data_IF_519101165025
#
_entry.id   IF_519101165025
#
_cell.length_a   1.000
_cell.length_b   1.000
_cell.length_c   1.000
_cell.angle_alpha   90.00
_cell.angle_beta   90.00
_cell.angle_gamma   90.00
#
_symmetry.space_group_name_H-M   'P 1'
#
loop_
_entity.id
_entity.type
_entity.pdbx_description
1 polymer ?
#
# COMPACT_ATOMS: atom_id res chain seq x y z
N UNK A 1 37.09 42.28 28.71
CA UNK A 1 36.41 42.81 27.71
C UNK A 1 37.38 43.05 26.48
N UNK A 2 36.90 42.27 25.65
CA UNK A 2 37.34 42.45 23.87
C UNK A 2 38.47 42.08 24.25
N UNK A 3 38.70 40.69 23.68
CA UNK A 3 39.82 39.70 22.73
C UNK A 3 39.59 40.02 21.61
N UNK A 4 41.18 40.07 20.96
CA UNK A 4 41.41 40.26 19.50
C UNK A 4 41.73 38.95 18.98
N UNK A 5 41.27 38.73 17.47
CA UNK A 5 41.91 38.34 16.24
C UNK A 5 42.22 36.84 16.88
N UNK A 6 41.82 35.70 15.56
CA UNK A 6 42.99 35.37 14.36
C UNK A 6 42.42 35.04 13.41
N UNK A 7 42.65 35.34 12.52
CA UNK A 7 42.30 35.26 10.79
C UNK A 7 43.38 34.04 10.12
N UNK A 8 42.89 33.38 9.59
CA UNK A 8 43.54 32.26 9.06
C UNK A 8 42.82 31.93 7.67
N UNK A 9 43.73 32.84 6.93
CA UNK A 9 43.07 32.63 5.22
C UNK A 9 44.00 31.21 5.29
N UNK A 10 43.34 30.53 4.51
CA UNK A 10 44.15 29.61 3.31
C UNK A 10 43.44 29.32 2.06
N UNK A 11 44.32 29.94 0.91
CA UNK A 11 43.71 30.39 -0.41
C UNK A 11 44.40 28.71 -0.86
N UNK A 12 43.33 28.16 -1.47
CA UNK A 12 43.25 27.00 -2.36
C UNK A 12 42.78 27.49 -3.73
N UNK A 13 43.77 27.35 -4.77
CA UNK A 13 43.80 28.10 -6.32
C UNK A 13 43.28 26.52 -6.88
N UNK A 14 42.89 26.87 -7.95
CA UNK A 14 42.49 26.04 -9.33
C UNK A 14 41.38 25.18 -9.18
N UNK A 15 40.24 25.34 -9.34
CA UNK A 15 39.17 24.30 -10.19
C UNK A 15 38.28 24.99 -11.31
N UNK A 16 38.09 25.04 -12.57
CA UNK A 16 37.54 25.81 -13.30
C UNK A 16 36.09 26.11 -13.26
N UNK A 17 35.43 27.59 -13.37
CA UNK A 17 34.24 27.10 -13.33
C UNK A 17 33.27 26.35 -14.40
N UNK A 18 33.30 25.30 -14.43
CA UNK A 18 32.21 24.03 -15.14
C UNK A 18 30.80 25.08 -14.83
N UNK A 19 30.43 25.57 -15.77
CA UNK A 19 28.93 25.73 -15.76
C UNK A 19 28.16 24.59 -15.21
N UNK A 20 27.63 24.30 -14.12
CA UNK A 20 26.92 23.49 -12.94
C UNK A 20 25.67 23.16 -13.72
N UNK A 21 25.21 22.45 -14.57
CA UNK A 21 24.32 22.07 -15.70
C UNK A 21 23.26 22.08 -14.42
N UNK A 22 21.71 23.01 -14.90
CA UNK A 22 20.80 22.66 -13.50
C UNK A 22 20.48 21.81 -13.43
N UNK A 23 20.06 21.29 -12.03
CA UNK A 23 19.59 19.73 -11.80
C UNK A 23 18.49 19.37 -12.76
N UNK A 24 17.40 21.16 -13.14
CA UNK A 24 16.60 20.27 -14.53
C UNK A 24 16.79 20.18 -15.21
N UNK A 25 17.76 20.22 -15.53
CA UNK A 25 18.51 20.35 -17.32
C UNK A 25 19.05 18.90 -17.12
N UNK A 26 19.23 18.39 -16.52
CA UNK A 26 20.04 16.93 -16.03
C UNK A 26 18.93 16.24 -16.68
N UNK A 27 19.70 14.56 -17.26
CA UNK A 27 19.08 13.66 -17.83
C UNK A 27 18.86 12.03 -16.55
N UNK A 28 17.87 11.47 -17.30
CA UNK A 28 17.99 10.32 -16.32
C UNK A 28 19.02 9.57 -16.10
N UNK A 29 19.22 9.27 -15.18
CA UNK A 29 20.69 7.89 -15.46
C UNK A 29 20.14 6.81 -16.17
N UNK A 30 18.83 6.43 -16.50
CA UNK A 30 18.55 5.64 -17.02
C UNK A 30 17.83 5.98 -18.55
N UNK A 31 17.89 5.55 -19.96
CA UNK A 31 17.25 5.83 -20.85
C UNK A 31 17.53 4.48 -21.22
N UNK A 32 16.47 4.22 -22.33
CA UNK A 32 16.21 3.20 -23.47
C UNK A 32 16.32 4.15 -25.01
N UNK A 33 16.74 3.17 -26.04
CA UNK A 33 16.01 4.21 -27.36
C UNK A 33 15.18 4.29 -27.63
N UNK A 34 14.20 3.38 -27.32
CA UNK A 34 12.55 3.67 -27.51
C UNK A 34 11.40 5.03 -26.85
N UNK A 35 12.08 5.64 -25.87
CA UNK A 35 12.45 7.07 -25.57
C UNK A 35 12.23 8.23 -26.37
N UNK A 36 13.30 7.92 -28.00
CA UNK A 36 13.00 8.68 -28.79
C UNK A 36 11.83 8.83 -29.67
N UNK A 37 10.73 7.61 -29.68
CA UNK A 37 10.08 7.08 -30.49
C UNK A 37 8.62 7.56 -30.08
N UNK A 38 8.66 8.04 -28.47
CA UNK A 38 7.72 8.40 -27.99
C UNK A 38 7.03 9.86 -28.81
N UNK A 39 5.57 9.56 -28.81
CA UNK A 39 4.43 10.91 -29.50
C UNK A 39 4.50 11.58 -28.35
N UNK A 40 4.27 13.10 -28.28
CA UNK A 40 4.11 13.89 -27.28
C UNK A 40 3.14 14.82 -27.94
N UNK A 41 2.13 14.90 -27.17
CA UNK A 41 1.00 15.88 -27.45
C UNK A 41 0.97 17.37 -26.50
N UNK A 42 1.62 18.40 -26.67
CA UNK A 42 1.96 19.17 -25.69
C UNK A 42 0.96 20.13 -25.53
N UNK A 43 0.82 20.89 -24.46
CA UNK A 43 0.38 22.25 -24.19
C UNK A 43 -0.87 22.09 -24.32
N UNK A 44 -2.27 21.13 -23.73
CA UNK A 44 -3.41 21.10 -23.33
C UNK A 44 -3.44 21.48 -22.51
N UNK A 45 -4.56 22.63 -22.88
CA UNK A 45 -4.99 23.48 -21.78
C UNK A 45 -6.29 22.70 -21.04
N UNK A 46 -6.34 22.59 -19.78
CA UNK A 46 -6.75 21.89 -18.94
C UNK A 46 -7.31 22.98 -18.03
N UNK A 47 -7.21 23.82 -17.12
CA UNK A 47 -8.09 24.83 -16.94
C UNK A 47 -7.43 26.27 -16.85
N UNK A 48 -7.85 27.34 -17.19
CA UNK A 48 -7.97 28.63 -17.12
C UNK A 48 -8.21 29.49 -15.80
N UNK A 49 -7.34 29.76 -14.78
CA UNK A 49 -7.99 30.79 -14.01
C UNK A 49 -7.23 32.37 -13.96
N UNK A 50 -8.55 33.14 -13.48
CA UNK A 50 -7.93 34.68 -13.96
C UNK A 50 -7.06 34.96 -15.26
N UNK A 51 -7.29 34.68 -15.94
CA UNK A 51 -6.32 34.63 -17.51
C UNK A 51 -5.02 33.54 -17.53
N UNK A 52 -4.97 32.75 -16.56
CA UNK A 52 -3.70 32.36 -16.69
C UNK A 52 -4.13 30.67 -17.07
N UNK A 53 -3.71 30.26 -18.07
CA UNK A 53 -4.55 28.88 -18.58
C UNK A 53 -2.76 27.94 -17.92
N UNK A 54 -3.51 26.93 -17.69
CA UNK A 54 -2.31 26.15 -17.18
C UNK A 54 -2.55 25.23 -17.93
N UNK A 55 -1.40 24.30 -18.68
CA UNK A 55 -1.38 23.12 -19.63
C UNK A 55 -0.77 21.76 -19.13
N UNK A 56 -0.94 20.92 -19.93
CA UNK A 56 -0.17 19.48 -19.36
C UNK A 56 0.36 19.33 -21.02
N UNK A 57 1.52 18.74 -20.97
CA UNK A 57 1.47 17.35 -21.94
C UNK A 57 1.40 15.64 -21.90
N UNK A 58 0.89 15.61 -22.73
CA UNK A 58 0.81 14.22 -22.81
C UNK A 58 1.58 13.57 -23.68
N UNK A 59 2.25 11.88 -23.20
CA UNK A 59 3.03 10.94 -23.37
C UNK A 59 2.72 10.14 -23.94
N UNK A 60 2.91 9.75 -25.46
CA UNK A 60 2.32 8.39 -25.75
C UNK A 60 3.11 7.17 -25.70
N UNK A 61 2.78 6.05 -25.82
CA UNK A 61 3.71 4.72 -26.70
C UNK A 61 3.47 5.16 -28.10
N UNK A 62 4.95 4.41 -28.74
CA UNK A 62 5.11 4.65 -29.91
C UNK A 62 4.11 3.52 -30.69
N UNK A 63 3.34 3.94 -31.23
CA UNK A 63 2.67 3.06 -32.62
C UNK A 63 1.41 2.79 -31.77
N UNK A 64 0.78 3.21 -30.94
CA UNK A 64 -0.49 2.91 -29.92
C UNK A 64 -1.63 3.18 -30.52
N UNK A 65 -2.91 2.09 -30.45
CA UNK A 65 -4.17 2.33 -31.25
C UNK A 65 -4.46 3.44 -30.30
N UNK A 66 -4.87 4.90 -30.68
CA UNK A 66 -5.93 5.41 -29.90
C UNK A 66 -7.08 5.02 -29.48
N UNK A 67 -7.34 4.12 -30.38
CA UNK A 67 -9.19 3.70 -29.55
C UNK A 67 -8.85 2.92 -28.74
N UNK A 68 -7.62 2.21 -28.74
CA UNK A 68 -7.13 1.85 -27.11
C UNK A 68 -7.42 2.58 -25.55
N UNK A 69 -7.96 2.25 -24.53
CA UNK A 69 -7.58 2.98 -23.46
C UNK A 69 -6.23 2.48 -23.15
N UNK A 70 -5.48 2.78 -22.69
CA UNK A 70 -3.96 2.62 -21.74
C UNK A 70 -4.16 3.14 -20.01
N UNK A 71 -3.88 2.80 -19.16
CA UNK A 71 -3.52 3.51 -17.74
C UNK A 71 -2.32 4.44 -18.55
N UNK A 72 -2.99 5.10 -17.34
CA UNK A 72 -1.75 6.95 -17.41
C UNK A 72 -0.88 6.83 -15.98
N UNK A 73 0.36 7.27 -16.69
CA UNK A 73 1.21 7.62 -14.99
C UNK A 73 1.25 9.33 -15.10
N UNK A 74 0.87 9.85 -14.12
CA UNK A 74 0.58 11.32 -14.02
C UNK A 74 2.02 11.66 -12.91
N UNK A 75 2.90 12.63 -13.11
CA UNK A 75 3.93 13.20 -12.60
C UNK A 75 3.50 14.44 -11.83
N UNK A 76 3.90 14.51 -10.81
CA UNK A 76 3.25 15.32 -10.16
C UNK A 76 3.53 16.65 -9.61
N UNK A 77 3.01 17.77 -9.86
CA UNK A 77 3.52 18.91 -9.92
C UNK A 77 2.89 19.74 -8.12
N UNK A 78 3.79 18.90 -7.23
CA UNK A 78 3.21 19.20 -5.89
C UNK A 78 3.78 20.90 -5.46
N UNK A 79 4.81 21.20 -6.32
CA UNK A 79 5.85 22.70 -6.32
C UNK A 79 4.95 23.58 -6.80
N UNK A 80 4.62 23.14 -7.60
CA UNK A 80 3.53 24.66 -8.49
C UNK A 80 4.65 25.60 -9.30
N UNK A 81 5.15 24.42 -10.27
CA UNK A 81 5.92 25.46 -10.83
C UNK A 81 5.22 24.90 -12.53
N UNK A 82 5.01 26.32 -13.02
CA UNK A 82 4.68 26.94 -14.45
C UNK A 82 5.76 26.02 -15.31
N UNK A 83 6.90 26.07 -14.98
CA UNK A 83 8.00 25.94 -16.23
C UNK A 83 8.14 24.17 -15.75
N UNK A 84 7.44 23.17 -15.12
CA UNK A 84 7.96 21.97 -14.99
C UNK A 84 7.53 21.19 -16.20
N UNK A 85 6.79 21.34 -17.43
CA UNK A 85 7.23 20.99 -18.79
C UNK A 85 8.42 21.31 -19.77
N UNK A 86 9.07 22.16 -19.04
CA UNK A 86 10.51 22.35 -19.74
C UNK A 86 11.63 21.47 -19.21
N UNK A 87 11.26 21.02 -17.68
CA UNK A 87 12.21 20.46 -17.15
C UNK A 87 12.64 18.86 -17.98
N UNK A 88 13.85 18.62 -17.80
CA UNK A 88 14.22 17.20 -18.59
C UNK A 88 13.89 16.37 -17.90
N UNK A 89 14.20 15.95 -16.65
CA UNK A 89 14.02 14.98 -15.38
C UNK A 89 12.35 14.87 -15.66
N UNK A 90 11.46 15.61 -15.70
CA UNK A 90 9.95 15.29 -15.82
C UNK A 90 9.78 14.56 -17.37
N UNK A 91 10.36 15.32 -18.51
CA UNK A 91 10.43 14.85 -19.90
C UNK A 91 10.69 13.65 -20.24
N UNK A 92 12.24 13.09 -19.40
CA UNK A 92 12.61 11.77 -19.16
C UNK A 92 12.15 10.65 -18.91
N UNK A 93 11.53 10.96 -18.08
CA UNK A 93 10.52 10.09 -17.05
C UNK A 93 9.39 9.84 -17.58
N UNK A 94 8.19 10.69 -18.28
CA UNK A 94 7.83 10.42 -19.09
C UNK A 94 7.63 9.96 -20.23
N UNK A 95 8.70 10.22 -20.91
CA UNK A 95 9.16 9.15 -22.03
C UNK A 95 9.35 7.91 -21.80
N UNK A 96 10.25 7.54 -20.58
CA UNK A 96 10.90 5.86 -20.32
C UNK A 96 8.95 5.41 -19.78
N UNK A 97 7.81 6.14 -18.93
CA UNK A 97 6.96 5.42 -19.23
C UNK A 97 6.22 4.88 -20.13
N UNK A 98 6.40 6.00 -21.19
CA UNK A 98 5.75 6.01 -22.69
C UNK A 98 6.36 4.68 -23.34
N UNK A 99 7.39 4.52 -23.42
CA UNK A 99 8.36 3.75 -24.24
C UNK A 99 7.78 2.37 -23.75
N UNK A 100 7.59 2.30 -22.58
CA UNK A 100 7.13 0.72 -21.72
C UNK A 100 5.56 0.65 -22.10
N UNK A 101 5.21 1.08 -22.68
CA UNK A 101 3.64 0.94 -22.75
C UNK A 101 2.34 1.64 -22.11
N UNK A 102 2.76 2.34 -21.57
CA UNK A 102 2.24 3.22 -20.77
C UNK A 102 1.83 4.87 -21.02
N UNK A 103 0.64 5.58 -20.82
CA UNK A 103 0.36 7.02 -21.01
C UNK A 103 1.02 7.35 -20.01
N UNK A 104 1.89 8.85 -20.28
CA UNK A 104 2.40 9.54 -19.19
C UNK A 104 1.98 11.32 -19.37
N UNK A 105 1.85 12.05 -18.30
CA UNK A 105 1.60 13.24 -18.21
C UNK A 105 2.25 14.30 -17.64
N UNK A 106 2.51 14.81 -18.02
CA UNK A 106 3.22 16.31 -16.98
C UNK A 106 2.47 17.59 -17.22
N UNK A 107 2.38 18.33 -15.97
CA UNK A 107 1.32 19.04 -16.27
C UNK A 107 2.11 20.72 -14.97
N UNK A 108 1.06 22.10 -15.69
CA UNK A 108 1.99 22.72 -14.71
C UNK A 108 0.63 23.20 -13.55
N UNK A 109 1.51 23.17 -12.40
CA UNK A 109 0.54 23.90 -11.51
C UNK A 109 0.74 24.97 -11.00
N UNK A 110 0.24 26.17 -10.60
CA UNK A 110 0.04 27.10 -9.52
C UNK A 110 0.72 27.03 -7.78
N UNK A 111 1.93 27.78 -7.76
CA UNK A 111 2.43 27.69 -6.41
C UNK A 111 1.37 28.29 -5.38
N UNK A 112 1.41 27.83 -4.32
CA UNK A 112 0.56 27.98 -3.22
C UNK A 112 -0.79 27.65 -3.60
N UNK A 113 -1.52 26.84 -4.75
CA UNK A 113 -2.68 26.47 -5.40
C UNK A 113 -2.55 24.82 -5.87
N UNK A 114 -0.93 24.42 -5.30
CA UNK A 114 -0.71 22.94 -6.13
C UNK A 114 -1.59 21.81 -5.45
N UNK A 115 -2.04 22.01 -4.33
CA UNK A 115 -3.30 20.49 -4.12
C UNK A 115 -4.63 20.70 -5.19
N UNK A 116 -5.60 22.10 -5.22
CA UNK A 116 -6.66 22.10 -5.67
C UNK A 116 -6.28 22.15 -7.36
N UNK A 117 -4.75 22.92 -7.59
CA UNK A 117 -4.97 22.58 -9.29
C UNK A 117 -4.39 21.30 -9.86
N UNK A 118 -3.92 20.31 -9.05
CA UNK A 118 -3.66 18.57 -8.92
C UNK A 118 -5.16 17.61 -8.98
N UNK A 119 -5.85 18.65 -7.96
CA UNK A 119 -7.27 17.60 -7.98
C UNK A 119 -7.56 18.23 -9.36
N UNK A 120 -7.52 19.65 -9.64
CA UNK A 120 -8.85 19.74 -11.05
C UNK A 120 -8.24 19.27 -12.46
N UNK A 121 -7.03 18.75 -12.11
CA UNK A 121 -6.00 18.04 -13.27
C UNK A 121 -6.85 16.28 -13.35
N UNK A 122 -6.89 16.01 -12.27
CA UNK A 122 -7.22 14.50 -12.11
C UNK A 122 -8.48 14.66 -12.65
N UNK A 123 -9.70 15.50 -12.04
CA UNK A 123 -11.21 15.86 -12.90
C UNK A 123 -11.15 16.11 -14.51
N UNK A 124 -10.22 16.88 -15.16
CA UNK A 124 -10.12 16.54 -16.51
C UNK A 124 -9.72 15.66 -16.85
N UNK A 125 -8.47 14.93 -16.72
CA UNK A 125 -7.97 13.93 -17.22
C UNK A 125 -8.86 12.47 -17.18
N UNK A 126 -10.06 12.03 -16.13
CA UNK A 126 -11.08 11.75 -15.95
C UNK A 126 -11.99 11.87 -16.98
N UNK A 127 -12.70 13.18 -17.64
CA UNK A 127 -13.72 13.82 -17.99
C UNK A 127 -13.35 13.70 -19.43
N UNK A 128 -11.71 13.92 -19.94
CA UNK A 128 -11.31 14.27 -20.99
C UNK A 128 -10.45 12.35 -21.25
N UNK A 129 -11.20 11.14 -20.60
CA UNK A 129 -10.37 10.35 -21.06
C UNK A 129 -10.67 9.67 -22.22
N UNK A 130 -11.41 9.53 -22.98
CA UNK A 130 -11.97 9.36 -24.30
C UNK A 130 -11.12 9.88 -25.19
N UNK A 131 -11.35 11.42 -24.99
CA UNK A 131 -9.94 12.05 -26.07
C UNK A 131 -8.85 11.99 -26.22
N UNK A 132 -7.83 11.73 -24.79
CA UNK A 132 -6.98 11.75 -24.23
C UNK A 132 -6.42 10.23 -24.60
N UNK A 133 -6.92 9.16 -25.22
CA UNK A 133 -7.33 7.45 -24.64
C UNK A 133 -6.73 7.18 -23.92
N UNK A 134 -7.17 7.11 -22.78
CA UNK A 134 -6.40 7.29 -21.28
C UNK A 134 -7.75 6.00 -20.60
N UNK A 135 -7.51 5.34 -19.97
CA UNK A 135 -8.46 4.27 -19.13
C UNK A 135 -8.55 5.71 -17.58
N UNK A 136 -9.07 6.27 -17.30
CA UNK A 136 -9.50 7.58 -16.45
C UNK A 136 -9.66 6.39 -15.01
N UNK A 137 -10.23 5.29 -15.07
CA UNK A 137 -10.19 4.41 -13.92
C UNK A 137 -8.44 3.96 -13.34
N UNK A 138 -7.84 3.95 -14.33
CA UNK A 138 -6.37 3.10 -14.13
C UNK A 138 -5.23 4.29 -14.17
N UNK A 139 -4.98 4.91 -13.03
CA UNK A 139 -3.85 6.13 -12.70
C UNK A 139 -2.90 5.42 -11.91
N UNK A 140 -1.81 5.72 -12.70
CA UNK A 140 -0.26 5.99 -11.40
C UNK A 140 -0.09 7.15 -11.29
N UNK A 141 0.24 7.52 -10.07
CA UNK A 141 1.03 8.83 -9.67
C UNK A 141 2.50 8.77 -8.90
N UNK A 142 3.10 9.42 -9.53
CA UNK A 142 4.51 9.45 -9.09
C UNK A 142 4.48 11.19 -8.44
N UNK A 143 5.56 10.94 -7.74
CA UNK A 143 5.87 12.27 -6.77
C UNK A 143 7.04 11.80 -6.11
N UNK A 144 8.03 13.26 -6.06
CA UNK A 144 9.51 13.23 -5.43
C UNK A 144 9.57 14.17 -5.10
N UNK A 145 10.70 14.15 -4.27
CA UNK A 145 10.70 15.25 -2.93
C UNK A 145 10.08 16.25 -2.36
N UNK A 146 9.88 17.69 -2.81
CA UNK A 146 9.10 18.68 -1.98
C UNK A 146 7.36 18.03 -2.79
N UNK A 147 7.48 17.69 -4.04
CA UNK A 147 6.09 17.33 -4.25
C UNK A 147 5.59 16.32 -3.42
N UNK A 148 6.29 15.14 -2.79
CA UNK A 148 5.56 14.42 -1.97
C UNK A 148 4.74 15.26 -1.49
N UNK A 149 5.11 16.81 -0.48
CA UNK A 149 4.01 17.38 0.05
C UNK A 149 2.32 17.20 -0.19
N UNK A 150 2.27 17.30 -1.64
CA UNK A 150 0.90 17.61 -1.98
C UNK A 150 0.38 16.00 -2.66
N UNK A 151 1.69 15.58 -3.47
CA UNK A 151 1.03 14.10 -4.07
C UNK A 151 0.87 12.80 -3.38
N UNK A 152 1.66 12.57 -1.92
CA UNK A 152 1.74 11.71 -1.40
C UNK A 152 0.44 11.92 -0.30
N UNK A 153 -0.23 12.99 -0.30
CA UNK A 153 -1.97 13.16 0.67
C UNK A 153 -2.68 12.97 -0.47
N UNK A 154 -2.59 13.72 -1.51
CA UNK A 154 -3.42 13.54 -2.63
C UNK A 154 -3.65 12.05 -3.37
N UNK A 155 -2.67 11.46 -2.68
CA UNK A 155 -3.14 9.51 -3.71
C UNK A 155 -4.04 9.11 -1.94
N UNK A 156 -2.99 9.15 -1.60
CA UNK A 156 -4.08 8.62 0.09
C UNK A 156 -5.88 9.02 -0.03
N UNK A 157 -5.75 9.94 -0.09
CA UNK A 157 -7.53 10.19 0.01
C UNK A 157 -8.58 9.24 -0.77
N UNK A 158 -9.50 8.52 0.09
CA UNK A 158 -10.27 7.75 0.18
C UNK A 158 -11.05 7.34 -1.29
N UNK A 159 -11.91 8.49 -1.78
CA UNK A 159 -12.64 9.08 -2.83
C UNK A 159 -11.64 8.66 -4.14
N UNK A 160 -10.36 8.61 -4.09
CA UNK A 160 -9.56 8.59 -5.49
C UNK A 160 -9.30 7.13 -5.75
N UNK A 161 -10.17 6.09 -5.76
CA UNK A 161 -10.23 4.86 -5.89
C UNK A 161 -9.61 4.57 -7.55
N UNK A 162 -9.86 5.58 -8.38
CA UNK A 162 -9.44 5.59 -9.66
C UNK A 162 -7.85 5.40 -9.51
N UNK A 163 -6.70 6.11 -8.21
CA UNK A 163 -5.55 6.01 -8.52
C UNK A 163 -5.26 4.63 -7.75
N UNK A 164 -4.87 3.91 -8.73
CA UNK A 164 -4.47 2.61 -8.73
C UNK A 164 -2.88 1.88 -8.30
N UNK A 165 -2.04 3.03 -8.35
CA UNK A 165 -0.70 2.90 -8.17
C UNK A 165 0.23 4.15 -7.35
N UNK A 166 1.08 3.92 -6.56
CA UNK A 166 2.30 4.93 -6.29
C UNK A 166 3.12 5.10 -5.97
N UNK A 167 4.08 5.57 -6.54
CA UNK A 167 5.57 5.70 -6.43
C UNK A 167 5.89 7.12 -5.91
N UNK A 168 6.46 7.22 -4.92
CA UNK A 168 7.14 8.10 -3.74
C UNK A 168 8.97 8.54 -3.60
N UNK A 169 9.40 9.43 -4.24
CA UNK A 169 10.98 9.27 -4.46
C UNK A 169 11.45 10.13 -2.98
N UNK A 170 12.25 9.76 -2.61
CA UNK A 170 13.20 11.05 -1.37
C UNK A 170 11.96 12.00 -0.70
N UNK A 171 11.32 11.75 -0.64
CA UNK A 171 10.17 13.07 0.11
C UNK A 171 9.27 12.38 0.99
N UNK A 172 8.99 13.28 1.67
CA UNK A 172 7.99 12.60 3.04
C UNK A 172 7.00 13.75 3.44
N UNK A 173 5.63 13.25 4.00
CA UNK A 173 4.17 14.13 3.90
C UNK A 173 3.40 13.56 5.31
N UNK A 174 2.81 14.18 6.10
CA UNK A 174 2.17 13.86 7.06
C UNK A 174 0.78 13.68 6.17
N UNK A 175 -0.20 12.61 6.89
CA UNK A 175 -1.03 11.95 6.48
C UNK A 175 -2.04 12.09 7.52
N UNK A 176 -3.29 12.64 6.87
CA UNK A 176 -4.32 12.89 8.02
C UNK A 176 -5.31 11.23 7.46
N UNK A 177 -5.39 10.93 6.42
CA UNK A 177 -6.40 9.41 5.96
C UNK A 177 -4.95 8.58 5.07
N UNK A 178 -5.34 7.45 5.06
CA UNK A 178 -4.47 6.49 4.48
C UNK A 178 -4.84 5.41 3.80
N UNK A 179 -4.98 5.11 2.83
CA UNK A 179 -5.48 4.20 1.86
C UNK A 179 -4.41 2.74 1.60
N UNK A 180 -5.11 1.75 1.77
CA UNK A 180 -4.53 0.83 1.88
C UNK A 180 -5.03 -0.48 0.67
N UNK A 181 -5.78 0.46 -0.23
CA UNK A 181 -6.60 -0.25 -1.38
C UNK A 181 -5.77 -0.40 -2.75
N UNK A 182 -4.32 -0.11 -2.64
CA UNK A 182 -3.28 0.05 -3.62
C UNK A 182 -1.93 -0.10 -3.39
N UNK A 183 -1.20 -0.58 -4.62
CA UNK A 183 0.27 -0.81 -4.30
C UNK A 183 1.03 0.37 -4.21
N UNK A 184 1.76 0.88 -3.22
CA UNK A 184 2.72 1.99 -3.65
C UNK A 184 4.20 1.57 -3.32
N UNK A 185 5.18 2.15 -4.04
CA UNK A 185 6.50 2.00 -4.11
C UNK A 185 7.00 3.12 -3.42
N UNK A 186 8.04 2.97 -2.35
CA UNK A 186 8.46 4.35 -1.97
C UNK A 186 10.19 4.11 -1.52
N UNK A 187 10.89 5.39 -2.33
CA UNK A 187 12.46 5.18 -2.19
C UNK A 187 12.74 5.53 -1.58
N UNK A 188 13.37 5.66 -0.47
CA UNK A 188 14.59 6.72 0.70
C UNK A 188 15.50 6.19 -0.04
N UNK A 189 16.76 7.70 -0.12
CA UNK A 189 17.70 8.06 -0.50
C UNK A 189 18.82 8.24 0.64
N UNK A 190 19.61 7.25 1.24
CA UNK A 190 20.50 7.43 2.63
C UNK A 190 21.06 8.72 2.99
N UNK A 191 21.80 9.27 1.71
CA UNK A 191 22.55 10.67 1.83
C UNK A 191 21.53 11.73 1.98
N UNK A 192 20.23 11.86 2.12
CA UNK A 192 19.57 12.80 1.70
C UNK A 192 19.78 12.93 3.36
N UNK A 193 18.74 14.51 3.49
CA UNK A 193 18.99 15.08 4.60
C UNK A 193 18.13 14.29 5.90
N UNK A 194 18.54 14.53 7.43
CA UNK A 194 18.24 13.98 7.75
C UNK A 194 16.35 13.58 8.60
N UNK A 195 16.28 14.96 8.23
CA UNK A 195 14.78 15.27 9.03
C UNK A 195 13.82 14.83 7.82
N UNK A 196 14.14 14.73 6.26
CA UNK A 196 13.34 14.24 5.33
C UNK A 196 13.51 12.54 5.50
N UNK A 197 15.10 11.99 5.84
CA UNK A 197 14.85 10.70 6.15
C UNK A 197 14.30 9.74 7.12
N UNK A 198 13.77 10.77 8.23
CA UNK A 198 13.07 11.04 9.50
C UNK A 198 11.50 10.63 9.50
N UNK A 199 11.40 11.71 8.29
CA UNK A 199 9.96 12.15 7.75
C UNK A 199 9.04 10.66 7.02
N UNK A 200 10.44 10.22 6.01
CA UNK A 200 10.32 8.81 5.33
C UNK A 200 9.57 7.69 6.55
N UNK A 201 10.95 7.69 7.42
CA UNK A 201 10.43 6.13 8.32
C UNK A 201 9.59 6.62 9.02
N UNK A 202 9.08 7.35 9.29
CA UNK A 202 8.01 7.80 10.02
C UNK A 202 6.29 6.84 9.23
N UNK A 203 6.32 7.70 8.18
CA UNK A 203 5.37 7.46 6.87
C UNK A 203 5.55 5.76 6.65
N UNK A 204 6.37 5.30 6.49
CA UNK A 204 6.59 3.72 5.92
C UNK A 204 6.45 2.89 7.28
N UNK A 205 6.58 3.52 8.36
CA UNK A 205 6.14 2.85 9.99
C UNK A 205 4.77 2.60 9.58
N UNK A 206 4.04 4.04 9.52
CA UNK A 206 2.97 3.89 9.84
C UNK A 206 1.78 2.96 8.75
N UNK A 207 2.63 3.29 7.51
CA UNK A 207 2.16 2.43 6.29
C UNK A 207 2.18 1.03 6.47
N UNK A 208 3.55 0.02 6.84
CA UNK A 208 3.28 -0.93 7.44
C UNK A 208 2.30 -1.11 8.71
N UNK A 209 1.94 -0.26 9.76
CA UNK A 209 0.80 -0.50 10.76
C UNK A 209 -0.15 -0.75 9.96
N UNK A 210 -0.74 -0.38 9.26
CA UNK A 210 -2.05 -0.12 8.61
C UNK A 210 -2.12 -1.03 7.42
N UNK A 211 -0.99 -1.60 7.12
CA UNK A 211 -0.84 -2.68 6.32
C UNK A 211 -1.29 -2.10 4.91
N UNK A 212 -0.70 -1.01 4.28
CA UNK A 212 -0.42 -0.95 2.75
C UNK A 212 -0.04 -1.78 2.28
N UNK A 213 -0.17 -2.32 0.79
CA UNK A 213 0.80 -3.06 -0.36
C UNK A 213 1.77 -1.93 -0.17
N UNK A 214 3.21 -2.32 0.14
CA UNK A 214 3.98 -1.12 0.14
C UNK A 214 5.46 -2.08 -0.13
N UNK A 215 6.30 -1.80 -1.16
CA UNK A 215 7.46 -1.63 -1.27
C UNK A 215 7.87 -0.79 -0.94
N UNK A 216 9.07 -0.68 -0.05
CA UNK A 216 10.11 -0.13 0.30
C UNK A 216 11.54 -0.46 -0.63
N UNK A 217 12.14 0.63 -0.60
CA UNK A 217 13.26 0.57 -0.95
C UNK A 217 14.29 1.64 -0.26
N UNK A 218 15.17 1.15 0.64
CA UNK A 218 15.89 1.35 1.25
C UNK A 218 17.44 1.25 0.24
N UNK A 219 18.17 2.75 -0.19
CA UNK A 219 18.75 2.64 -0.98
C UNK A 219 19.82 4.20 0.07
N UNK A 220 20.77 2.96 0.58
CA UNK A 220 21.61 3.91 1.72
C UNK A 220 22.94 4.69 1.42
N UNK A 221 23.08 4.44 0.13
CA UNK A 221 24.28 5.24 -0.63
C UNK A 221 23.40 6.64 -1.42
N UNK A 222 22.28 6.10 -2.02
CA UNK A 222 21.61 7.00 -2.95
C UNK A 222 21.15 9.02 -2.17
N UNK A 223 22.03 9.69 -2.98
CA UNK A 223 21.46 11.12 -2.71
C UNK A 223 20.25 11.71 -3.10
N UNK A 224 20.14 12.84 -2.75
CA UNK A 224 18.45 13.37 -2.88
C UNK A 224 18.38 13.83 -4.72
N UNK A 225 17.68 13.32 -5.15
CA UNK A 225 17.86 12.96 -6.85
C UNK A 225 18.66 12.22 -7.36
N UNK A 226 19.06 10.92 -6.65
CA UNK A 226 19.28 9.89 -7.58
C UNK A 226 19.22 9.66 -8.83
N UNK A 227 18.01 9.40 -9.06
CA UNK A 227 17.66 9.24 -10.66
C UNK A 227 17.94 10.26 -11.69
N UNK A 228 18.86 11.24 -11.13
CA UNK A 228 19.56 12.57 -12.11
C UNK A 228 21.05 12.56 -11.79
N UNK A 229 21.30 12.38 -10.70
CA UNK A 229 22.97 12.66 -10.19
C UNK A 229 23.53 11.71 -9.43
N UNK A 230 23.13 10.32 -9.42
CA UNK A 230 23.68 9.41 -9.63
C UNK A 230 24.03 8.18 -10.45
N UNK A 231 24.72 8.48 -10.73
CA UNK A 231 24.85 7.72 -12.76
C UNK A 231 25.19 6.14 -12.24
N UNK A 232 24.88 5.40 -11.71
CA UNK A 232 25.41 4.08 -11.17
C UNK A 232 24.29 3.19 -11.44
N UNK A 233 24.71 1.71 -10.96
CA UNK A 233 23.66 0.37 -11.89
C UNK A 233 22.98 0.52 -10.39
N UNK A 234 23.02 0.89 -9.47
CA UNK A 234 21.87 1.02 -8.32
C UNK A 234 20.69 1.80 -8.77
N UNK A 235 21.28 3.04 -8.94
CA UNK A 235 20.16 3.81 -9.68
C UNK A 235 19.06 3.36 -10.65
N UNK A 236 19.83 3.07 -11.35
CA UNK A 236 19.18 2.15 -12.78
C UNK A 236 18.02 0.86 -12.78
N UNK A 237 19.02 0.41 -11.73
CA UNK A 237 18.10 -0.45 -11.05
C UNK A 237 16.93 0.09 -10.41
N UNK A 238 16.65 0.58 -9.26
CA UNK A 238 15.63 1.13 -8.77
C UNK A 238 14.63 1.99 -9.73
N UNK A 239 15.36 2.71 -11.14
CA UNK A 239 14.08 2.85 -12.22
C UNK A 239 13.97 2.17 -12.68
N UNK A 240 14.16 0.90 -13.03
CA UNK A 240 14.04 0.10 -13.40
C UNK A 240 12.63 -0.67 -12.76
N UNK A 241 12.78 -0.72 -11.41
CA UNK A 241 11.68 -1.68 -10.75
C UNK A 241 10.70 -0.47 -10.67
N UNK A 242 11.03 0.72 -10.59
CA UNK A 242 9.83 1.28 -10.77
C UNK A 242 8.83 1.90 -11.97
N UNK A 243 9.27 0.98 -13.06
CA UNK A 243 8.89 1.46 -14.59
C UNK A 243 7.96 -0.23 -14.30
N UNK A 244 8.92 -1.48 -14.04
CA UNK A 244 8.45 -2.36 -13.85
C UNK A 244 7.04 -2.63 -12.68
N UNK A 245 7.27 -2.01 -11.64
CA UNK A 245 5.89 -1.32 -10.55
C UNK A 245 4.62 -0.80 -11.24
N UNK A 246 4.92 0.08 -11.85
CA UNK A 246 3.85 0.73 -12.73
C UNK A 246 3.35 -0.44 -13.40
N UNK A 247 3.88 -0.66 -14.65
CA UNK A 247 3.81 -1.85 -15.55
C UNK A 247 2.71 -3.01 -15.14
N UNK A 248 3.06 -3.37 -14.15
CA UNK A 248 2.50 -4.84 -13.11
C UNK A 248 1.53 -4.43 -12.49
N UNK A 249 1.03 -3.31 -11.97
CA UNK A 249 0.02 -2.57 -11.12
C UNK A 249 -1.00 -1.85 -11.91
N UNK A 250 -0.46 -1.51 -12.87
CA UNK A 250 -1.81 -0.33 -14.08
C UNK A 250 -2.03 -1.62 -15.03
N UNK A 251 -0.99 -2.26 -15.80
CA UNK A 251 -1.86 -3.48 -16.75
C UNK A 251 -2.78 -4.30 -15.89
N UNK A 252 -3.15 -4.66 -14.71
CA UNK A 252 -3.88 -5.78 -14.11
C UNK A 252 -5.07 -5.21 -13.74
N UNK A 253 -5.86 -6.04 -14.03
CA UNK A 253 -7.39 -5.63 -13.56
C UNK A 253 -7.23 -5.34 -11.60
N UNK A 254 -7.77 -4.45 -11.09
CA UNK A 254 -7.83 -4.08 -9.67
C UNK A 254 -7.53 -4.99 -8.68
N UNK A 255 -6.86 -5.88 -8.03
CA UNK A 255 -6.89 -6.54 -6.91
C UNK A 255 -7.99 -6.75 -6.40
N UNK A 256 -8.58 -8.25 -6.74
CA UNK A 256 -10.17 -8.49 -6.55
C UNK A 256 -10.27 -8.68 -4.98
N UNK A 257 -9.45 -8.61 -4.19
CA UNK A 257 -9.13 -8.47 -2.50
C UNK A 257 -8.34 -8.50 -2.21
N UNK A 258 -8.36 -7.16 -0.99
CA UNK A 258 -6.72 -6.55 0.01
C UNK A 258 -6.52 -8.63 0.81
N UNK A 259 -5.23 -8.54 1.18
CA UNK A 259 -5.04 -9.70 1.95
C UNK A 259 -5.68 -9.55 3.08
N UNK A 260 -6.27 -10.77 3.93
CA UNK A 260 -6.31 -10.51 5.70
C UNK A 260 -5.34 -11.18 6.15
N UNK A 261 -4.85 -10.01 6.65
CA UNK A 261 -3.49 -10.76 7.32
C UNK A 261 -3.71 -11.09 8.65
N UNK A 262 -2.95 -11.89 9.56
CA UNK A 262 -3.47 -12.39 11.19
C UNK A 262 -3.64 -10.60 11.87
N UNK A 263 -2.78 -10.19 11.56
CA UNK A 263 -2.81 -8.70 12.53
C UNK A 263 -3.84 -7.56 11.91
N UNK A 264 -4.18 -7.76 10.80
CA UNK A 264 -5.69 -6.94 10.31
C UNK A 264 -6.81 -7.83 10.90
N UNK A 265 -6.60 -8.91 11.18
CA UNK A 265 -8.00 -10.14 11.53
C UNK A 265 -8.10 -9.28 12.84
N UNK A 266 -6.83 -9.29 13.86
CA UNK A 266 -6.70 -9.29 15.22
C UNK A 266 -7.51 -8.18 15.51
N UNK A 267 -6.70 -6.95 14.46
CA UNK A 267 -7.42 -5.74 14.78
C UNK A 267 -9.10 -5.21 14.32
N UNK A 268 -9.21 -5.75 13.43
CA UNK A 268 -10.98 -6.13 13.22
C UNK A 268 -11.39 -6.27 14.97
N UNK A 269 -11.29 -8.15 15.00
CA UNK A 269 -11.48 -8.30 16.17
C UNK A 269 -11.63 -7.45 17.27
N UNK A 270 -10.81 -7.32 17.83
CA UNK A 270 -10.00 -5.83 18.93
C UNK A 270 -11.31 -4.80 18.86
N UNK A 271 -11.44 -4.27 17.50
CA UNK A 271 -12.32 -3.16 17.35
C UNK A 271 -14.26 -3.68 17.85
N UNK A 272 -13.75 -5.13 18.15
CA UNK A 272 -15.63 -5.44 17.55
C UNK A 272 -16.25 -4.79 16.46
N UNK A 273 -15.16 -5.29 14.98
CA UNK A 273 -15.72 -5.34 13.90
C UNK A 273 -15.96 -6.42 13.75
N UNK A 274 -16.66 -7.69 14.27
CA UNK A 274 -16.49 -8.84 14.40
C UNK A 274 -17.06 -9.29 12.70
N UNK A 275 -18.12 -9.03 12.35
CA UNK A 275 -19.10 -8.67 11.15
C UNK A 275 -18.01 -8.85 9.92
N UNK A 276 -17.22 -7.58 10.04
CA UNK A 276 -15.94 -7.39 8.51
C UNK A 276 -14.92 -8.09 9.02
N UNK A 277 -14.36 -8.72 10.23
CA UNK A 277 -13.56 -9.45 10.31
C UNK A 277 -13.96 -10.94 9.37
N UNK A 278 -15.28 -11.15 9.81
CA UNK A 278 -15.46 -12.39 9.24
C UNK A 278 -15.96 -12.34 7.51
N UNK A 279 -16.43 -11.52 7.47
CA UNK A 279 -16.68 -10.98 5.22
C UNK A 279 -15.39 -11.16 4.96
N UNK A 280 -14.53 -10.53 5.55
CA UNK A 280 -12.80 -10.58 4.71
C UNK A 280 -12.16 -11.60 4.94
N UNK A 281 -12.34 -12.16 5.90
CA UNK A 281 -11.93 -13.98 6.26
C UNK A 281 -12.39 -14.88 5.26
N UNK A 282 -14.07 -14.92 5.44
CA UNK A 282 -15.03 -16.16 4.18
C UNK A 282 -14.29 -15.77 2.76
N UNK A 283 -14.12 -14.09 2.56
CA UNK A 283 -13.51 -13.94 1.34
C UNK A 283 -12.25 -14.49 0.84
N UNK A 284 -11.23 -14.57 1.71
CA UNK A 284 -9.79 -14.94 1.99
C UNK A 284 -9.63 -15.90 1.56
N UNK A 285 -10.49 -17.03 3.23
CA UNK A 285 -10.56 -18.51 2.30
C UNK A 285 -11.15 -19.17 0.81
N UNK A 286 -12.03 -18.73 0.53
CA UNK A 286 -12.43 -18.90 -1.35
C UNK A 286 -11.32 -18.47 -1.95
N UNK A 287 -10.56 -17.80 -1.52
CA UNK A 287 -9.30 -17.16 -2.54
C UNK A 287 -8.26 -18.38 -2.89
N UNK A 288 -7.67 -18.39 -0.73
CA UNK A 288 -6.70 -19.14 -1.54
C UNK A 288 -7.49 -20.97 -2.32
N UNK A 289 -8.57 -21.38 -1.17
CA UNK A 289 -9.49 -22.43 -1.87
C UNK A 289 -9.25 -22.54 -3.05
N UNK A 290 -9.86 -21.40 -4.13
CA UNK A 290 -9.64 -21.61 -5.61
C UNK A 290 -8.38 -21.12 -6.34
N UNK A 291 -7.40 -20.90 -6.08
CA UNK A 291 -6.10 -20.88 -5.92
C UNK A 291 -5.01 -21.76 -5.97
N UNK A 292 -5.55 -22.94 -5.21
CA UNK A 292 -4.71 -23.96 -4.78
C UNK A 292 -3.52 -23.54 -3.96
N UNK A 293 -3.58 -22.62 -3.10
CA UNK A 293 -2.31 -21.69 -3.09
C UNK A 293 -2.08 -22.33 -1.09
N UNK A 294 -2.80 -23.36 -0.73
CA UNK A 294 -2.79 -23.56 0.50
C UNK A 294 -1.82 -23.62 0.80
N UNK A 295 -1.03 -22.88 2.20
CA UNK A 295 0.28 -22.72 2.74
C UNK A 295 -0.10 -22.92 4.53
N UNK A 296 0.59 -23.57 5.03
CA UNK A 296 -0.10 -24.26 6.35
C UNK A 296 0.60 -23.23 7.44
N UNK A 297 1.53 -22.62 6.79
CA UNK A 297 2.09 -21.47 7.70
C UNK A 297 1.11 -19.91 7.50
N UNK A 298 0.73 -20.23 6.43
CA UNK A 298 0.28 -18.50 6.21
C UNK A 298 -1.39 -18.49 7.01
N UNK A 299 -2.06 -19.32 7.65
CA UNK A 299 -3.11 -19.63 8.28
C UNK A 299 -3.09 -19.72 9.55
N UNK A 300 -2.16 -19.10 10.11
CA UNK A 300 -1.71 -19.47 12.03
C UNK A 300 -3.23 -18.62 12.23
N UNK A 301 -3.48 -17.36 12.21
CA UNK A 301 -4.79 -16.89 12.93
C UNK A 301 -6.20 -17.50 12.17
N UNK A 302 -5.92 -18.69 10.82
CA UNK A 302 -7.00 -19.44 10.32
C UNK A 302 -7.17 -20.74 10.51
N UNK A 303 -5.86 -20.53 11.55
CA UNK A 303 -6.33 -22.68 11.72
C UNK A 303 -6.98 -22.69 13.26
N UNK A 304 -7.56 -23.88 13.70
CA UNK A 304 -8.24 -24.48 14.43
C UNK A 304 -7.72 -23.09 15.71
N UNK A 305 -6.64 -23.80 16.30
CA UNK A 305 -5.73 -23.06 17.20
C UNK A 305 -6.01 -21.94 17.21
N UNK A 306 -5.14 -21.28 16.26
CA UNK A 306 -4.90 -19.59 16.10
C UNK A 306 -6.83 -18.97 16.53
N UNK A 307 -7.61 -19.46 15.53
CA UNK A 307 -9.33 -19.10 15.91
C UNK A 307 -9.31 -18.87 17.40
N UNK A 308 -9.02 -20.59 18.16
CA UNK A 308 -9.11 -20.65 19.70
C UNK A 308 -8.91 -19.40 20.30
N UNK A 309 -7.62 -19.88 20.13
CA UNK A 309 -6.66 -18.72 21.01
C UNK A 309 -7.45 -17.09 21.06
N UNK A 310 -7.42 -16.70 19.48
CA UNK A 310 -8.27 -15.16 19.69
C UNK A 310 -9.55 -14.93 20.53
N UNK A 311 -10.45 -16.68 20.41
CA UNK A 311 -11.17 -16.30 21.17
C UNK A 311 -11.24 -16.45 22.40
N UNK A 312 -10.01 -17.20 23.25
CA UNK A 312 -9.98 -17.16 24.59
C UNK A 312 -9.46 -15.43 25.34
N UNK A 313 -8.74 -15.04 24.11
CA UNK A 313 -8.47 -13.92 24.60
C UNK A 313 -9.68 -12.76 24.91
N UNK A 314 -10.22 -12.99 24.10
CA UNK A 314 -12.00 -12.53 24.22
C UNK A 314 -12.47 -12.98 25.15
N UNK A 315 -12.51 -14.11 25.56
CA UNK A 315 -13.50 -14.45 27.18
C UNK A 315 -12.29 -13.81 28.12
N UNK A 316 -11.57 -13.80 28.41
CA UNK A 316 -10.95 -12.87 29.09
C UNK A 316 -10.92 -11.35 29.55
N UNK A 317 -10.82 -10.86 28.01
CA UNK A 317 -11.67 -9.34 28.14
C UNK A 317 -13.13 -9.10 28.36
N UNK A 318 -14.01 -10.12 28.96
CA UNK A 318 -15.20 -10.45 29.25
C UNK A 318 -15.85 -9.81 27.52
N UNK A 319 -15.17 -10.29 26.46
CA UNK A 319 -15.96 -9.83 25.56
C UNK A 319 -16.41 -11.05 24.86
N UNK A 320 -17.72 -11.19 25.31
CA UNK A 320 -18.36 -13.33 25.30
C UNK A 320 -18.89 -13.44 23.62
N UNK A 321 -19.67 -11.95 23.41
CA UNK A 321 -20.60 -12.30 22.04
C UNK A 321 -19.36 -11.93 20.97
N UNK A 322 -18.45 -11.78 20.87
CA UNK A 322 -17.22 -11.75 20.01
C UNK A 322 -16.63 -13.30 20.36
N UNK A 323 -16.13 -13.28 21.29
CA UNK A 323 -15.40 -14.70 21.28
C UNK A 323 -16.27 -16.15 21.21
N UNK A 324 -17.90 -15.81 21.14
CA UNK A 324 -18.74 -16.95 20.72
C UNK A 324 -18.78 -17.10 18.86
N UNK A 325 -18.57 -15.73 18.45
CA UNK A 325 -19.07 -15.77 17.17
C UNK A 325 -17.49 -16.72 16.42
N UNK A 326 -16.35 -15.89 17.04
CA UNK A 326 -15.11 -16.97 16.59
C UNK A 326 -15.40 -18.51 16.96
N UNK A 327 -15.52 -18.71 17.62
CA UNK A 327 -15.70 -20.41 17.90
C UNK A 327 -17.25 -21.06 17.13
N UNK A 328 -17.81 -20.26 16.78
CA UNK A 328 -18.84 -20.76 16.09
C UNK A 328 -18.42 -20.98 14.31
N UNK A 329 -17.47 -20.21 13.81
CA UNK A 329 -16.46 -20.30 12.82
C UNK A 329 -16.18 -21.34 12.51
N UNK A 330 -15.04 -21.19 13.84
CA UNK A 330 -14.25 -22.16 14.08
C UNK A 330 -14.81 -23.82 13.74
N UNK A 331 -16.11 -24.29 14.27
CA UNK A 331 -16.68 -25.20 14.36
C UNK A 331 -17.32 -25.26 12.98
N UNK A 332 -17.73 -24.55 12.54
CA UNK A 332 -18.13 -24.27 10.78
C UNK A 332 -16.79 -24.62 10.22
N UNK A 333 -15.56 -24.62 10.39
CA UNK A 333 -14.56 -24.76 9.51
C UNK A 333 -14.00 -26.50 9.95
N UNK A 334 -13.91 -26.49 11.22
CA UNK A 334 -13.54 -27.95 11.74
C UNK A 334 -14.82 -28.44 12.30
N UNK A 335 -15.25 -28.85 11.67
CA UNK A 335 -17.18 -29.87 12.18
C UNK A 335 -16.54 -31.06 12.50
N UNK A 336 -15.75 -31.76 12.49
CA UNK A 336 -14.97 -33.24 13.02
C UNK A 336 -14.50 -33.15 14.68
N UNK A 337 -13.76 -31.64 14.60
CA UNK A 337 -12.44 -31.07 16.07
C UNK A 337 -13.41 -30.95 17.19
N UNK A 338 -13.50 -31.98 18.03
CA UNK A 338 -13.55 -32.13 19.38
C UNK A 338 -12.99 -31.14 20.00
N UNK A 339 -11.92 -30.36 20.04
CA UNK A 339 -11.53 -29.74 21.07
C UNK A 339 -12.15 -28.02 20.76
N UNK A 340 -12.44 -27.62 18.94
CA UNK A 340 -12.88 -27.05 18.66
C UNK A 340 -14.78 -26.95 19.44
N UNK A 341 -15.55 -27.97 19.23
CA UNK A 341 -16.80 -28.02 20.14
C UNK A 341 -16.33 -28.17 21.79
N UNK A 342 -15.49 -28.46 22.31
CA UNK A 342 -15.33 -28.30 23.49
C UNK A 342 -15.19 -26.71 24.31
N UNK A 343 -14.16 -25.50 23.29
CA UNK A 343 -13.88 -24.19 23.32
C UNK A 343 -15.61 -23.49 23.33
N UNK A 344 -16.10 -23.93 22.01
CA UNK A 344 -17.58 -23.14 21.69
C UNK A 344 -18.08 -23.74 22.72
N UNK A 345 -18.32 -24.57 23.70
CA UNK A 345 -19.49 -24.67 24.99
C UNK A 345 -18.47 -23.75 26.18
N UNK A 346 -17.73 -23.40 26.37
CA UNK A 346 -17.07 -22.44 27.39
C UNK A 346 -17.68 -21.20 26.69
N UNK A 347 -17.29 -20.31 24.90
CA UNK A 347 -17.84 -19.51 25.29
C UNK A 347 -19.73 -19.55 25.59
N UNK A 348 -20.35 -20.31 24.95
CA UNK A 348 -21.79 -20.52 25.52
C UNK A 348 -22.12 -20.35 26.98
N UNK A 349 -21.12 -20.88 27.70
CA UNK A 349 -21.42 -20.74 28.95
C UNK A 349 -21.08 -19.77 30.00
N UNK A 350 -19.86 -18.85 29.22
CA UNK A 350 -19.53 -17.58 29.69
C UNK A 350 -20.27 -16.24 29.24
N UNK A 351 -21.51 -16.70 27.88
CA UNK A 351 -22.34 -15.74 27.72
C UNK A 351 -23.37 -15.73 28.57
N UNK A 352 -23.66 -17.12 28.95
CA UNK A 352 -24.94 -17.30 30.00
C UNK A 352 -25.93 -18.49 29.60
N UNK A 353 -25.11 -19.08 28.61
CA UNK A 353 -26.17 -19.76 27.56
C UNK A 353 -26.18 -21.43 28.04
N UNK A 354 -26.30 -21.72 29.61
CA UNK A 354 -26.08 -22.60 29.64
C UNK A 354 -26.33 -24.15 29.07
N UNK A 355 -27.74 -23.90 28.51
CA UNK A 355 -28.36 -25.13 27.73
C UNK A 355 -27.67 -25.47 26.92
N UNK A 356 -27.22 -25.10 25.61
CA UNK A 356 -26.81 -24.74 24.65
C UNK A 356 -25.08 -25.33 24.95
N UNK A 357 -24.31 -24.50 25.77
CA UNK A 357 -22.92 -24.96 26.66
C UNK A 357 -23.08 -26.45 27.05
N UNK A 358 -24.21 -26.95 27.27
CA UNK A 358 -24.06 -28.60 27.93
C UNK A 358 -24.68 -29.21 26.87
N UNK A 359 -25.72 -28.95 25.62
CA UNK A 359 -25.55 -29.86 24.20
C UNK A 359 -24.29 -29.79 23.41
N UNK A 360 -23.47 -28.58 23.53
CA UNK A 360 -22.23 -28.60 22.97
C UNK A 360 -21.06 -29.62 23.29
N UNK A 361 -20.79 -29.26 24.69
CA UNK A 361 -20.40 -30.19 25.20
C UNK A 361 -20.17 -31.44 25.42
N UNK A 362 -21.53 -32.00 24.64
CA UNK A 362 -22.21 -33.69 24.47
C UNK A 362 -21.34 -33.73 23.40
N UNK A 363 -21.84 -32.75 22.38
CA UNK A 363 -21.21 -33.08 20.63
C UNK A 363 -20.03 -33.23 20.64
N UNK A 364 -18.85 -32.67 21.99
CA UNK A 364 -17.42 -32.26 21.67
C UNK A 364 -17.02 -33.64 22.17
N UNK A 365 -17.49 -34.51 23.27
CA UNK A 365 -17.22 -35.47 23.31
C UNK A 365 -17.57 -36.90 22.50
N UNK A 366 -18.98 -36.93 22.05
CA UNK A 366 -19.14 -37.47 20.35
C UNK A 366 -18.23 -37.75 19.22
N UNK A 367 -17.19 -36.52 18.85
CA UNK A 367 -16.80 -36.20 18.21
C UNK A 367 -15.48 -37.03 18.48
N UNK A 368 -15.15 -36.77 19.91
CA UNK A 368 -13.77 -37.14 20.77
C UNK A 368 -14.21 -38.64 20.73
N UNK A 369 -14.97 -39.19 21.09
CA UNK A 369 -14.77 -40.61 20.42
C UNK A 369 -14.68 -41.46 19.56
N UNK A 370 -14.43 -40.71 18.25
CA UNK A 370 -14.44 -41.34 17.01
C UNK A 370 -13.49 -40.60 16.14
N UNK A 371 -12.60 -40.10 17.03
CA UNK A 371 -10.97 -39.15 17.01
C UNK A 371 -10.24 -40.47 16.97
N UNK A 372 -9.34 -40.69 15.88
CA UNK A 372 -8.29 -41.77 15.87
C UNK A 372 -6.63 -40.96 15.86
N UNK A 373 -6.57 -40.09 15.89
CA UNK A 373 -5.39 -39.43 15.62
C UNK A 373 -4.88 -38.07 16.61
N UNK A 374 -5.61 -38.10 17.78
CA UNK A 374 -5.01 -37.73 19.11
C UNK A 374 -4.00 -37.89 19.70
N UNK A 375 -3.22 -37.07 20.65
CA UNK A 375 -2.52 -37.32 21.36
C UNK A 375 -3.45 -37.68 22.77
N UNK A 376 -3.28 -38.54 23.50
CA UNK A 376 -3.75 -39.20 24.29
C UNK A 376 -3.95 -37.85 25.24
N UNK A 377 -3.07 -37.39 25.70
CA UNK A 377 -2.59 -36.28 26.93
C UNK A 377 -3.89 -35.52 26.88
N UNK A 378 -3.76 -35.00 25.57
CA UNK A 378 -4.56 -33.78 25.07
C UNK A 378 -6.26 -34.33 24.67
N UNK A 379 -6.47 -35.40 24.60
CA UNK A 379 -7.70 -36.16 24.36
C UNK A 379 -8.58 -36.13 25.74
N UNK A 380 -7.82 -36.64 26.76
CA UNK A 380 -8.28 -36.72 28.40
C UNK A 380 -8.25 -35.48 29.05
N UNK A 381 -7.51 -34.06 28.22
CA UNK A 381 -7.82 -32.80 28.48
C UNK A 381 -9.09 -32.42 27.88
N UNK A 382 -9.90 -32.78 26.67
CA UNK A 382 -10.85 -32.44 26.14
C UNK A 382 -12.19 -32.60 27.21
N UNK A 383 -11.74 -34.10 27.09
CA UNK A 383 -12.82 -35.00 28.49
C UNK A 383 -12.97 -34.38 29.24
N UNK A 384 -12.27 -34.38 30.02
CA UNK A 384 -12.38 -33.71 31.14
C UNK A 384 -12.86 -32.06 31.89
N UNK A 385 -12.65 -31.71 30.36
CA UNK A 385 -12.92 -30.31 29.71
C UNK A 385 -14.50 -30.26 30.10
N UNK A 386 -15.11 -31.21 29.07
CA UNK A 386 -16.42 -31.38 28.47
C UNK A 386 -17.38 -32.10 29.76
N UNK A 387 -17.06 -33.32 30.53
CA UNK A 387 -17.68 -33.55 31.75
C UNK A 387 -17.73 -32.94 32.83
N UNK A 388 -16.70 -32.25 32.84
CA UNK A 388 -16.74 -31.02 34.62
C UNK A 388 -17.86 -29.68 33.84
N UNK A 389 -17.98 -29.18 32.39
CA UNK A 389 -19.07 -28.29 31.85
C UNK A 389 -20.63 -29.19 32.49
N UNK A 390 -20.72 -30.24 31.80
CA UNK A 390 -22.21 -30.83 31.74
C UNK A 390 -22.17 -31.12 33.38
N UNK A 391 -21.54 -31.60 33.91
CA UNK A 391 -22.03 -31.62 35.90
C UNK A 391 -22.03 -30.65 36.47
N UNK A 392 -21.38 -29.48 35.90
CA UNK A 392 -21.77 -27.85 36.57
C UNK A 392 -23.21 -27.11 36.14
N UNK A 393 -23.35 -27.49 35.12
CA UNK A 393 -24.37 -26.63 34.11
C UNK A 393 -25.42 -27.74 34.24
N UNK A 394 -25.43 -28.69 34.22
CA UNK A 394 -27.07 -29.26 34.47
C UNK A 394 -27.38 -29.41 36.36
N UNK A 395 -26.94 -28.75 37.10
CA UNK A 395 -27.45 -28.39 38.27
C UNK A 395 -27.81 -27.11 38.60
#
# INVERSE_FOLDING_TARGET
MLTRIFLSTMFFLSSAIVAQIPVTQLPLVYQIPEMNKVEIKKGIVYKTVNDTALSLDVYYPASFDKKSKLPVVIFNNGVGSLDLLNWRVYADWAKLIAANGLIAINYQSRQGRTFQDSEDLLAYVRSHAVELSIDGERIGLWTCSANVTVGLPLMMQPERTYIRSGVIYYGSAQLQTMRTDFPVLYVRSGLDAANINTGIEHTVRHMTEVECDLTFIHYSEGQHAFDIVDDNDRSRQIIRQTIDFFVYNLKKPSPVMRPLTAKRFKTLIEQGDTTKAFQEYRGFLKYIQSAGTYHPFFTWALNENGLIGIAYQLLQNKKNKEALTIFLINTGIHPESPNAFDSLADAYEADGQNELAVRTAQKALDLLAKATNLNENFKRGIQTSAEDKIKRLKK
#
